data_IF_842402881003
#
_entry.id   IF_842402881003
#
_cell.length_a   1.000
_cell.length_b   1.000
_cell.length_c   1.000
_cell.angle_alpha   90.00
_cell.angle_beta   90.00
_cell.angle_gamma   90.00
#
_symmetry.space_group_name_H-M   'P 1'
#
loop_
_entity.id
_entity.type
_entity.pdbx_description
1 polymer ?
#
# COMPACT_ATOMS: atom_id res chain seq x y z
N UNK A 1 16.52 32.54 -50.29
CA UNK A 1 15.79 32.75 -49.47
C UNK A 1 14.78 32.02 -49.03
N UNK A 2 14.54 30.67 -48.39
CA UNK A 2 13.73 29.70 -48.44
C UNK A 2 13.45 29.52 -46.96
N UNK A 3 11.85 29.72 -46.79
CA UNK A 3 11.16 30.02 -45.56
C UNK A 3 11.49 28.50 -44.84
N UNK A 4 11.44 28.70 -43.65
CA UNK A 4 11.73 27.69 -42.28
C UNK A 4 10.43 27.43 -42.32
N UNK A 5 10.00 26.28 -41.87
CA UNK A 5 8.64 25.75 -41.53
C UNK A 5 8.28 26.33 -40.12
N UNK A 6 7.11 26.68 -40.43
CA UNK A 6 6.47 27.33 -39.05
C UNK A 6 6.52 25.86 -37.91
N UNK A 7 6.73 26.87 -36.35
CA UNK A 7 6.65 25.71 -35.64
C UNK A 7 5.20 25.80 -34.77
N UNK A 8 4.59 24.68 -35.18
CA UNK A 8 2.89 25.05 -34.84
C UNK A 8 3.00 24.88 -33.26
N UNK A 9 2.88 25.97 -32.96
CA UNK A 9 2.40 25.81 -30.97
C UNK A 9 1.11 25.13 -31.15
N UNK A 10 1.47 23.81 -29.76
CA UNK A 10 -0.08 23.08 -29.84
C UNK A 10 -0.45 24.45 -28.47
N UNK A 11 -1.93 24.87 -28.77
CA UNK A 11 -2.46 25.13 -27.92
C UNK A 11 -2.44 24.86 -27.05
N UNK A 12 -3.84 24.95 -25.67
CA UNK A 12 -4.06 24.58 -24.52
C UNK A 12 -4.92 23.69 -24.94
N UNK A 13 -5.00 22.43 -25.13
CA UNK A 13 -5.76 20.92 -25.61
C UNK A 13 -6.97 20.54 -24.16
N UNK A 14 -8.15 21.30 -24.70
CA UNK A 14 -9.00 20.71 -23.90
C UNK A 14 -9.46 19.62 -23.27
N UNK A 15 -8.73 18.87 -22.00
CA UNK A 15 -9.02 17.60 -22.24
C UNK A 15 -10.59 17.10 -22.07
N UNK A 16 -10.97 16.15 -22.74
CA UNK A 16 -12.12 15.91 -23.16
C UNK A 16 -12.52 14.36 -21.91
N UNK A 17 -13.44 14.48 -21.39
CA UNK A 17 -13.95 13.35 -20.55
C UNK A 17 -14.02 12.18 -21.81
N UNK A 18 -13.20 10.82 -21.57
CA UNK A 18 -13.34 9.83 -22.09
C UNK A 18 -14.34 8.80 -21.52
N UNK A 19 -14.97 7.44 -22.62
CA UNK A 19 -15.87 6.78 -22.16
C UNK A 19 -14.80 5.27 -22.69
N UNK A 20 -14.94 4.73 -21.42
CA UNK A 20 -13.94 3.38 -21.48
C UNK A 20 -14.80 2.54 -20.75
N UNK A 21 -15.45 1.14 -21.76
CA UNK A 21 -16.54 0.31 -21.68
C UNK A 21 -17.58 0.38 -21.00
N UNK A 22 -18.16 1.87 -21.80
CA UNK A 22 -19.75 2.69 -21.69
C UNK A 22 -19.54 3.65 -20.22
N UNK A 23 -18.36 3.85 -19.80
CA UNK A 23 -18.23 4.95 -18.28
C UNK A 23 -17.59 6.07 -18.58
N UNK A 24 -18.32 7.28 -17.95
CA UNK A 24 -17.36 8.42 -18.53
C UNK A 24 -16.73 8.30 -17.24
N UNK A 25 -14.92 8.86 -17.85
CA UNK A 25 -13.63 8.93 -16.95
C UNK A 25 -13.93 10.22 -17.18
N UNK A 26 -13.74 11.39 -15.92
CA UNK A 26 -13.67 12.84 -15.67
C UNK A 26 -12.05 13.37 -16.21
N UNK A 27 -12.21 14.28 -17.02
CA UNK A 27 -11.21 14.94 -17.42
C UNK A 27 -9.89 15.35 -16.65
N UNK A 28 -8.93 15.50 -16.74
CA UNK A 28 -8.52 16.29 -15.77
C UNK A 28 -9.14 17.58 -15.54
N UNK A 29 -8.34 18.23 -14.23
CA UNK A 29 -8.65 19.90 -14.37
C UNK A 29 -8.31 20.66 -15.01
N UNK A 30 -8.03 21.57 -15.61
CA UNK A 30 -7.42 22.44 -16.12
C UNK A 30 -5.99 22.64 -15.73
N UNK A 31 -5.05 22.62 -16.24
CA UNK A 31 -3.63 22.66 -16.40
C UNK A 31 -3.41 24.32 -15.66
N UNK A 32 -2.54 24.10 -15.01
CA UNK A 32 -1.75 25.14 -13.69
C UNK A 32 -0.36 25.16 -14.18
N UNK A 33 0.45 25.61 -15.72
CA UNK A 33 1.97 25.79 -15.75
C UNK A 33 2.73 26.28 -14.81
N UNK A 34 3.48 25.28 -14.21
CA UNK A 34 4.46 26.15 -13.29
C UNK A 34 5.66 25.56 -14.05
N UNK A 35 6.84 26.41 -14.64
CA UNK A 35 7.47 26.22 -15.01
C UNK A 35 9.18 26.02 -13.95
N UNK A 36 9.97 25.08 -14.14
CA UNK A 36 11.14 24.91 -13.42
C UNK A 36 12.25 25.17 -14.74
N UNK A 37 13.43 25.62 -13.81
CA UNK A 37 14.55 25.68 -14.47
C UNK A 37 15.83 24.62 -14.23
N UNK A 38 15.83 23.28 -15.06
CA UNK A 38 17.33 22.77 -14.94
C UNK A 38 18.46 22.84 -15.66
N UNK A 39 19.68 22.94 -15.26
CA UNK A 39 20.83 23.50 -16.16
C UNK A 39 20.33 23.81 -17.38
N UNK A 40 19.79 25.06 -17.02
CA UNK A 40 19.78 25.73 -18.54
C UNK A 40 18.54 25.60 -19.37
N UNK A 41 17.79 24.28 -18.90
CA UNK A 41 16.14 23.85 -19.84
C UNK A 41 15.33 24.12 -18.79
N UNK A 42 14.36 24.50 -19.51
CA UNK A 42 12.83 24.75 -18.63
C UNK A 42 12.03 23.92 -18.85
N UNK A 43 11.48 23.28 -17.77
CA UNK A 43 10.39 22.34 -17.62
C UNK A 43 8.79 22.59 -17.20
N UNK A 44 8.01 22.56 -17.77
CA UNK A 44 6.64 22.85 -17.48
C UNK A 44 6.00 21.94 -17.20
N UNK A 45 5.72 22.20 -15.78
CA UNK A 45 4.50 20.95 -15.08
C UNK A 45 3.40 21.33 -14.83
N UNK A 46 2.42 21.17 -16.11
CA UNK A 46 0.63 22.03 -15.93
C UNK A 46 0.05 21.55 -14.77
N UNK A 47 0.49 20.01 -13.82
CA UNK A 47 -0.62 19.55 -13.18
C UNK A 47 0.38 19.48 -11.54
N UNK A 48 1.71 20.10 -11.51
CA UNK A 48 2.14 20.19 -10.13
C UNK A 48 1.07 20.88 -8.97
N UNK A 49 -0.33 21.42 -9.21
CA UNK A 49 -1.32 21.48 -8.08
C UNK A 49 -1.79 20.25 -7.30
N UNK A 50 -1.73 18.84 -8.39
CA UNK A 50 -2.35 17.85 -8.26
C UNK A 50 -1.11 16.77 -7.02
N UNK A 51 -0.28 17.30 -6.33
CA UNK A 51 0.48 17.13 -5.78
C UNK A 51 0.16 17.28 -4.29
N UNK A 52 -0.55 18.78 -4.33
CA UNK A 52 -1.37 19.01 -3.22
C UNK A 52 -2.55 18.31 -2.77
N UNK A 53 -2.21 17.14 -2.18
CA UNK A 53 -3.47 16.10 -2.28
C UNK A 53 -4.55 16.27 -1.09
N UNK A 54 -4.16 17.68 0.06
CA UNK A 54 -5.48 17.94 0.90
C UNK A 54 -6.40 19.02 0.02
N UNK A 55 -6.02 19.39 -1.21
CA UNK A 55 -7.10 20.69 -1.64
C UNK A 55 -8.62 19.44 -2.00
N UNK A 56 -9.25 20.58 -1.95
CA UNK A 56 -10.82 19.68 -2.42
C UNK A 56 -10.89 19.59 -3.76
N UNK A 57 -10.32 20.24 -5.04
CA UNK A 57 -10.80 20.19 -5.59
C UNK A 57 -9.75 18.36 -6.23
N UNK A 58 -8.62 18.22 -5.86
CA UNK A 58 -7.83 17.51 -6.04
C UNK A 58 -8.62 16.00 -5.57
N UNK A 59 -8.61 15.84 -4.17
CA UNK A 59 -9.89 14.90 -3.99
C UNK A 59 -10.32 14.56 -4.59
N UNK A 60 -11.45 15.56 -4.95
CA UNK A 60 -12.90 15.41 -5.95
C UNK A 60 -12.49 14.87 -6.90
N UNK A 61 -11.35 15.10 -7.82
CA UNK A 61 -11.07 14.70 -9.32
C UNK A 61 -10.78 13.37 -9.10
N UNK A 62 -9.89 12.75 -7.83
CA UNK A 62 -9.20 11.30 -7.45
C UNK A 62 -10.48 10.78 -6.91
N UNK A 63 -11.41 11.21 -6.44
CA UNK A 63 -12.24 10.30 -6.22
C UNK A 63 -13.03 9.91 -7.48
N UNK A 64 -13.22 10.92 -8.83
CA UNK A 64 -13.79 10.65 -9.80
C UNK A 64 -13.39 10.06 -10.89
N UNK A 65 -12.11 9.65 -10.52
CA UNK A 65 -11.12 8.63 -11.04
C UNK A 65 -11.52 7.25 -10.32
N UNK A 66 -11.12 7.39 -9.56
CA UNK A 66 -11.51 6.12 -8.58
C UNK A 66 -12.95 5.60 -8.52
N UNK A 67 -14.05 6.41 -8.45
CA UNK A 67 -15.56 5.60 -9.04
C UNK A 67 -15.26 5.56 -10.50
N UNK A 68 -14.77 5.71 -11.97
CA UNK A 68 -14.87 5.66 -13.33
C UNK A 68 -14.00 4.27 -13.29
N UNK A 69 -12.97 4.33 -12.80
CA UNK A 69 -12.21 3.30 -12.69
C UNK A 69 -12.62 1.42 -12.21
N UNK A 70 -13.57 2.00 -10.76
CA UNK A 70 -14.11 0.79 -10.43
C UNK A 70 -15.48 0.32 -10.86
N UNK A 71 -16.16 1.44 -11.36
CA UNK A 71 -17.38 1.21 -12.57
C UNK A 71 -16.60 -0.02 -14.16
N UNK A 72 -15.69 0.84 -14.63
CA UNK A 72 -15.29 0.00 -15.60
C UNK A 72 -14.60 -1.57 -14.67
N UNK A 73 -14.13 -1.58 -14.08
CA UNK A 73 -13.56 -3.00 -13.59
C UNK A 73 -14.45 -3.66 -12.88
N UNK A 74 -15.85 -3.12 -12.56
CA UNK A 74 -17.16 -4.13 -11.74
C UNK A 74 -17.72 -4.43 -13.60
N UNK A 75 -17.51 -3.75 -14.71
CA UNK A 75 -18.15 -4.01 -16.05
C UNK A 75 -17.10 -5.38 -16.46
N UNK A 76 -15.95 -6.12 -16.37
CA UNK A 76 -15.33 -6.69 -16.61
C UNK A 76 -15.54 -8.46 -16.89
N UNK A 77 -15.74 -8.82 -17.61
CA UNK A 77 -16.94 -10.13 -17.55
C UNK A 77 -15.55 -11.11 -16.86
N UNK A 78 -16.10 -12.04 -16.21
CA UNK A 78 -15.32 -12.77 -15.04
C UNK A 78 -14.55 -12.35 -13.89
N UNK A 79 -14.32 -11.13 -13.68
CA UNK A 79 -13.81 -10.47 -12.53
C UNK A 79 -14.41 -11.30 -11.34
N UNK A 80 -15.85 -11.35 -11.01
CA UNK A 80 -16.13 -12.15 -10.15
C UNK A 80 -15.68 -13.88 -9.89
N UNK A 81 -15.58 -14.65 -10.89
CA UNK A 81 -15.18 -15.86 -11.18
C UNK A 81 -13.58 -15.84 -10.10
N UNK A 82 -12.60 -14.56 -11.42
CA UNK A 82 -11.52 -14.57 -10.44
C UNK A 82 -11.28 -14.53 -9.16
N UNK A 83 -12.09 -13.38 -8.75
CA UNK A 83 -12.13 -12.98 -7.30
C UNK A 83 -12.07 -14.30 -6.37
N UNK A 84 -13.66 -14.83 -6.39
CA UNK A 84 -13.80 -16.18 -6.33
C UNK A 84 -12.72 -17.34 -5.88
N UNK A 85 -12.07 -17.69 -7.20
CA UNK A 85 -11.00 -18.54 -7.47
C UNK A 85 -9.58 -18.01 -6.71
N UNK A 86 -8.97 -16.71 -6.47
CA UNK A 86 -8.54 -16.44 -5.54
C UNK A 86 -8.41 -16.45 -4.04
N UNK A 87 -9.55 -16.45 -3.79
CA UNK A 87 -10.58 -16.99 -2.21
C UNK A 87 -10.25 -18.22 -2.43
N UNK A 88 -10.40 -19.32 -2.68
CA UNK A 88 -10.80 -20.42 -2.69
C UNK A 88 -9.27 -20.74 -2.43
N UNK A 89 -8.18 -20.77 -3.36
CA UNK A 89 -6.90 -20.95 -3.40
C UNK A 89 -6.19 -20.14 -1.93
N UNK A 90 -6.75 -19.18 -1.39
CA UNK A 90 -6.03 -18.41 -0.34
C UNK A 90 -6.50 -18.90 1.02
N UNK A 91 -7.82 -19.52 1.13
CA UNK A 91 -9.00 -20.34 1.97
C UNK A 91 -8.30 -21.66 2.37
N UNK A 92 -7.39 -21.94 1.03
CA UNK A 92 -6.54 -23.72 1.55
C UNK A 92 -5.76 -23.86 1.61
N UNK A 93 -5.26 -22.47 2.48
CA UNK A 93 -3.38 -22.39 2.92
C UNK A 93 -4.21 -22.45 4.98
N UNK A 94 -4.11 -23.36 5.37
CA UNK A 94 -4.62 -23.04 6.76
C UNK A 94 -3.73 -21.81 7.87
N UNK A 95 -2.17 -21.71 7.51
CA UNK A 95 -1.32 -20.79 8.00
C UNK A 95 -0.42 -20.02 6.99
N UNK A 96 0.29 -19.13 7.09
CA UNK A 96 1.79 -18.60 6.32
C UNK A 96 2.37 -18.07 7.60
N UNK A 97 3.24 -19.53 7.80
CA UNK A 97 4.74 -19.00 8.47
C UNK A 97 5.50 -18.47 7.50
N UNK A 98 6.14 -17.05 8.05
CA UNK A 98 7.63 -16.52 7.72
C UNK A 98 8.97 -16.12 8.51
N UNK A 99 9.53 -15.50 8.23
CA UNK A 99 10.60 -15.02 8.42
C UNK A 99 11.29 -15.70 10.23
N UNK A 100 11.02 -16.89 9.96
CA UNK A 100 11.64 -17.61 11.39
C UNK A 100 13.20 -17.40 11.55
N UNK A 101 13.32 -17.27 12.81
CA UNK A 101 14.31 -17.09 13.93
C UNK A 101 14.13 -17.88 15.02
N UNK A 102 15.68 -18.03 15.50
CA UNK A 102 15.96 -19.13 16.22
C UNK A 102 17.05 -18.50 17.66
N UNK A 103 16.98 -18.34 18.78
CA UNK A 103 18.27 -17.68 19.49
C UNK A 103 18.88 -19.05 20.53
N UNK A 104 19.80 -18.44 21.18
CA UNK A 104 20.62 -19.48 21.05
C UNK A 104 20.13 -20.55 22.09
N UNK A 105 18.92 -20.37 22.88
CA UNK A 105 17.91 -20.98 24.00
C UNK A 105 17.35 -22.29 23.36
N UNK A 106 17.40 -22.17 21.94
CA UNK A 106 16.47 -22.81 21.14
C UNK A 106 15.09 -22.17 21.04
N UNK A 107 14.51 -20.58 20.94
CA UNK A 107 13.57 -19.94 21.36
C UNK A 107 13.13 -20.17 19.81
N UNK A 108 12.04 -20.15 19.19
CA UNK A 108 11.41 -19.66 17.93
C UNK A 108 11.03 -18.48 18.13
N UNK A 109 11.17 -17.40 16.83
CA UNK A 109 10.25 -16.10 16.68
C UNK A 109 9.61 -16.18 15.38
N UNK A 110 8.88 -16.22 14.76
CA UNK A 110 8.06 -15.74 13.53
C UNK A 110 7.20 -15.26 13.26
N UNK A 111 7.12 -15.01 12.04
CA UNK A 111 5.55 -14.11 11.65
C UNK A 111 4.59 -15.49 11.34
N UNK A 112 3.31 -15.41 11.50
CA UNK A 112 2.21 -15.99 11.24
C UNK A 112 0.76 -15.11 11.12
N UNK A 113 0.50 -15.70 10.03
CA UNK A 113 -1.24 -15.37 8.91
C UNK A 113 -1.50 -16.44 9.14
N UNK A 114 -2.65 -16.53 10.02
CA UNK A 114 -3.72 -17.41 9.64
C UNK A 114 -4.66 -17.38 8.27
N UNK A 115 -5.69 -18.58 7.76
CA UNK A 115 -6.25 -18.43 6.66
C UNK A 115 -7.75 -16.86 6.81
N UNK A 116 -8.01 -16.53 8.45
CA UNK A 116 -8.95 -15.86 8.63
C UNK A 116 -8.22 -14.37 8.72
N UNK A 117 -6.90 -14.66 8.77
CA UNK A 117 -5.81 -12.73 9.53
C UNK A 117 -5.88 -12.21 8.39
N UNK A 118 -6.34 -11.12 8.54
CA UNK A 118 -5.68 -9.84 7.55
C UNK A 118 -4.56 -9.54 7.52
N UNK A 119 -3.53 -9.90 8.27
CA UNK A 119 -2.30 -9.01 8.91
C UNK A 119 -1.21 -10.59 9.41
N UNK A 120 -0.25 -10.72 9.22
CA UNK A 120 0.81 -11.58 10.28
C UNK A 120 0.74 -10.98 11.82
N UNK A 121 0.73 -12.11 12.53
CA UNK A 121 1.05 -11.69 13.65
C UNK A 121 2.54 -12.16 14.22
N UNK A 122 3.18 -11.70 15.31
CA UNK A 122 4.34 -12.13 15.57
C UNK A 122 4.46 -13.46 16.80
N UNK A 123 4.33 -14.57 16.69
CA UNK A 123 4.98 -15.27 17.53
C UNK A 123 6.08 -16.15 18.37
N UNK A 124 6.57 -16.11 19.46
CA UNK A 124 7.85 -16.91 19.96
C UNK A 124 6.93 -18.60 20.41
N UNK A 125 7.52 -19.40 20.37
CA UNK A 125 7.62 -21.27 20.97
C UNK A 125 8.93 -21.29 21.48
N UNK A 126 8.94 -22.30 22.51
CA UNK A 126 10.53 -23.05 22.77
C UNK A 126 10.79 -24.03 22.19
N UNK A 127 11.33 -24.34 21.36
CA UNK A 127 11.58 -25.89 20.10
C UNK A 127 10.97 -25.46 18.97
N UNK A 128 10.55 -26.60 18.52
CA UNK A 128 9.63 -26.92 17.61
C UNK A 128 8.15 -27.23 18.42
N UNK A 129 7.77 -28.32 19.20
CA UNK A 129 6.41 -28.76 19.38
C UNK A 129 6.16 -27.84 20.76
N UNK A 130 6.87 -26.85 21.21
CA UNK A 130 6.58 -26.20 22.40
C UNK A 130 5.36 -25.25 22.11
N UNK A 131 4.55 -24.73 23.38
CA UNK A 131 3.41 -24.27 22.61
C UNK A 131 3.42 -22.68 22.30
N UNK A 132 2.96 -21.70 21.34
CA UNK A 132 2.74 -20.36 21.01
C UNK A 132 2.62 -19.30 21.90
N UNK A 133 3.48 -18.52 21.86
CA UNK A 133 2.90 -17.37 22.71
C UNK A 133 2.81 -16.25 21.24
N UNK A 134 1.59 -15.90 21.74
CA UNK A 134 1.36 -14.41 20.68
C UNK A 134 2.67 -13.16 21.32
N UNK A 135 3.24 -12.39 20.59
CA UNK A 135 3.70 -11.51 20.95
C UNK A 135 3.48 -10.16 20.69
N UNK A 136 2.94 -9.73 19.22
CA UNK A 136 2.30 -9.11 18.75
C UNK A 136 1.51 -8.66 17.70
N UNK A 137 0.12 -8.59 17.85
CA UNK A 137 -1.04 -8.04 16.87
C UNK A 137 -1.48 -7.24 16.62
N UNK A 138 -1.23 -6.31 15.07
CA UNK A 138 -1.41 -5.60 14.32
C UNK A 138 -3.11 -5.30 14.35
N UNK A 139 -3.66 -6.39 14.50
CA UNK A 139 -5.09 -6.13 13.96
C UNK A 139 -5.68 -5.95 15.30
N UNK A 140 -5.27 -5.81 16.53
CA UNK A 140 -5.38 -5.24 18.22
C UNK A 140 -5.16 -3.67 17.96
N UNK A 141 -3.90 -3.27 17.19
CA UNK A 141 -3.67 -1.97 17.06
C UNK A 141 -4.41 -1.40 16.12
N UNK A 142 -5.30 -1.83 15.05
CA UNK A 142 -6.10 -1.57 14.10
C UNK A 142 -7.29 -1.18 14.79
N UNK A 143 -8.35 -2.42 15.57
CA UNK A 143 -8.86 -1.78 16.22
C UNK A 143 -9.02 -1.15 17.48
N UNK A 144 -8.11 -0.77 18.08
CA UNK A 144 -7.75 0.52 19.01
C UNK A 144 -7.86 1.62 18.54
N UNK A 145 -7.18 2.00 17.08
CA UNK A 145 -6.68 3.26 16.58
C UNK A 145 -7.79 3.37 15.31
N UNK A 146 -8.61 2.43 14.62
CA UNK A 146 -9.64 2.26 13.52
C UNK A 146 -8.51 2.25 12.39
N UNK A 147 -7.49 2.32 12.21
CA UNK A 147 -6.70 2.52 11.23
C UNK A 147 -6.06 0.95 11.15
N UNK A 148 -5.58 0.50 9.53
CA UNK A 148 -4.78 -0.79 9.69
C UNK A 148 -3.14 -0.94 10.18
N UNK A 149 -3.22 -1.69 10.61
CA UNK A 149 -1.71 -1.65 11.17
C UNK A 149 -1.11 -3.00 10.77
N UNK A 150 0.59 -2.97 10.29
CA UNK A 150 1.38 -4.08 9.66
C UNK A 150 2.63 -4.35 10.40
N UNK A 151 3.09 -5.86 10.44
CA UNK A 151 4.27 -5.47 11.08
C UNK A 151 5.21 -5.63 9.78
N UNK A 152 6.55 -4.57 9.58
CA UNK A 152 7.23 -4.67 8.47
C UNK A 152 8.72 -5.81 8.79
N UNK A 153 8.95 -6.14 9.84
CA UNK A 153 10.29 -7.02 10.45
C UNK A 153 9.93 -6.60 11.82
N UNK A 154 10.86 -7.82 12.33
CA UNK A 154 11.19 -7.86 13.75
C UNK A 154 12.67 -8.14 13.62
N UNK A 155 13.47 -8.16 14.48
CA UNK A 155 14.69 -8.65 14.95
C UNK A 155 14.90 -9.24 17.08
N UNK A 156 14.90 -11.02 17.30
CA UNK A 156 14.97 -10.75 18.20
C UNK A 156 16.54 -10.88 19.28
N UNK A 157 17.06 -10.77 20.54
CA UNK A 157 18.16 -10.34 20.87
C UNK A 157 18.26 -11.99 20.98
N UNK A 158 19.74 -12.03 21.14
CA UNK A 158 20.68 -13.16 21.29
C UNK A 158 20.19 -14.52 22.11
N UNK A 159 19.41 -13.81 22.96
CA UNK A 159 19.34 -14.64 24.23
C UNK A 159 18.20 -15.14 24.40
N UNK A 160 17.51 -14.27 23.01
CA UNK A 160 15.92 -14.45 23.32
C UNK A 160 15.21 -13.60 24.27
N UNK A 161 15.56 -12.62 24.98
CA UNK A 161 14.65 -11.91 26.14
C UNK A 161 13.73 -10.63 25.37
N UNK A 162 14.30 -10.21 24.66
CA UNK A 162 14.36 -9.34 23.75
C UNK A 162 13.56 -9.29 22.45
N UNK A 163 12.32 -8.17 22.05
CA UNK A 163 12.00 -8.42 20.58
C UNK A 163 11.71 -7.30 20.18
N UNK A 164 12.74 -6.53 19.47
CA UNK A 164 12.43 -5.47 18.54
C UNK A 164 11.56 -5.67 17.10
N UNK A 165 10.31 -4.88 16.70
CA UNK A 165 9.51 -5.47 15.62
C UNK A 165 9.21 -3.58 15.18
N UNK A 166 9.16 -3.60 13.81
CA UNK A 166 8.69 -2.19 13.24
C UNK A 166 7.24 -2.72 13.22
N UNK A 167 6.11 -1.55 13.53
CA UNK A 167 4.51 -1.18 13.20
C UNK A 167 4.43 -0.06 12.12
N UNK A 168 3.75 -0.46 11.25
CA UNK A 168 3.75 0.69 10.96
C UNK A 168 1.61 0.83 10.31
N UNK A 169 1.11 2.49 10.35
CA UNK A 169 -0.17 2.82 10.60
C UNK A 169 -0.59 3.05 9.35
N UNK A 170 -1.89 2.74 8.64
CA UNK A 170 -2.42 3.11 7.54
C UNK A 170 -1.57 3.07 6.52
N UNK A 171 -0.93 2.29 6.03
CA UNK A 171 0.75 2.13 5.02
C UNK A 171 1.96 3.17 5.29
N UNK A 172 2.08 3.87 6.32
CA UNK A 172 2.68 4.65 6.45
C UNK A 172 4.48 3.82 6.42
N UNK A 173 5.42 4.96 5.15
CA UNK A 173 6.32 4.43 4.91
C UNK A 173 8.07 4.02 6.43
N UNK A 174 7.48 5.19 7.48
CA UNK A 174 8.21 5.52 8.36
C UNK A 174 6.94 4.35 9.09
N UNK A 175 7.53 3.29 10.12
CA UNK A 175 7.02 2.59 11.23
C UNK A 175 7.47 3.22 12.73
N UNK A 176 6.99 2.54 13.54
CA UNK A 176 6.96 2.72 14.91
C UNK A 176 7.99 1.67 15.57
N UNK A 177 9.21 1.64 16.00
CA UNK A 177 10.16 0.55 16.27
C UNK A 177 9.15 -0.01 18.17
N UNK A 178 8.94 -1.14 17.98
CA UNK A 178 8.63 -1.33 19.32
C UNK A 178 9.58 -2.63 19.94
N UNK A 179 9.28 -2.30 21.62
CA UNK A 179 10.12 -3.42 22.19
C UNK A 179 9.50 -4.46 23.11
N UNK A 180 9.62 -5.62 23.23
CA UNK A 180 8.92 -6.22 23.77
C UNK A 180 10.14 -6.84 24.92
N UNK A 181 9.69 -7.41 26.41
CA UNK A 181 10.06 -8.19 26.75
C UNK A 181 9.80 -9.36 27.08
N UNK A 182 10.09 -10.68 26.71
CA UNK A 182 9.59 -11.67 25.92
C UNK A 182 9.18 -12.84 27.51
N UNK A 183 9.67 -12.33 28.61
CA UNK A 183 9.02 -13.12 29.93
C UNK A 183 7.65 -12.23 30.39
N UNK A 184 7.75 -11.15 30.17
CA UNK A 184 6.28 -10.48 30.56
C UNK A 184 5.40 -10.17 29.78
#
# INVERSE_FOLDING_TARGET
HVEAPRMLVLGPGTALAAIYAGVEVPAPPAPRPVVDTYWNTQVVDPYRFLEETSDPEVQKFMKAQADATSAILAKLPGRAKLLARIQEIDAEVPAVVTQVRRDERGGLFYMKREAKDNQSKLYRRQGHDGPEKLLADPEADAKATGKPHAIGGYAASHDGKLVAYQISSGGTEIGELRIIDVET
#
